data_IF_511200875309
#
_entry.id   IF_511200875309
#
_cell.length_a   1.000
_cell.length_b   1.000
_cell.length_c   1.000
_cell.angle_alpha   90.00
_cell.angle_beta   90.00
_cell.angle_gamma   90.00
#
_symmetry.space_group_name_H-M   'P 1'
#
loop_
_entity.id
_entity.type
_entity.pdbx_description
1 polymer ?
#
# COMPACT_ATOMS: atom_id res chain seq x y z
N UNK A 1 -5.63 10.37 5.26
CA UNK A 1 -3.47 11.31 4.27
C UNK A 1 -3.09 10.31 5.51
N UNK A 2 -2.39 9.32 4.41
CA UNK A 2 -0.92 8.64 5.67
C UNK A 2 0.55 9.15 4.28
N UNK A 3 1.01 10.39 5.48
CA UNK A 3 1.68 11.10 5.67
C UNK A 3 3.46 10.49 6.11
N UNK A 4 4.08 10.56 5.87
CA UNK A 4 5.55 10.47 6.56
C UNK A 4 5.98 11.93 5.91
N UNK A 5 6.76 12.47 6.75
CA UNK A 5 7.56 13.27 7.73
C UNK A 5 9.15 12.76 7.62
N UNK A 6 10.00 13.46 7.00
CA UNK A 6 11.51 13.45 7.59
C UNK A 6 12.06 14.52 7.69
N UNK A 7 13.52 15.02 7.47
CA UNK A 7 14.19 16.34 7.40
C UNK A 7 14.39 16.53 6.15
N UNK A 8 14.03 15.90 5.14
CA UNK A 8 13.92 16.11 3.94
C UNK A 8 12.43 17.06 3.06
N UNK A 9 11.49 17.16 3.74
CA UNK A 9 10.29 16.98 3.76
C UNK A 9 9.41 16.16 3.92
N UNK A 10 8.33 15.80 3.28
CA UNK A 10 7.39 14.94 3.25
C UNK A 10 6.44 14.32 2.15
N UNK A 11 6.41 12.54 2.31
CA UNK A 11 5.69 12.03 1.28
C UNK A 11 4.10 11.54 1.84
N UNK A 12 2.94 12.53 0.54
CA UNK A 12 2.10 12.07 1.14
C UNK A 12 1.64 10.91 -0.19
N UNK A 13 0.42 9.63 -0.13
CA UNK A 13 0.19 9.00 -0.66
C UNK A 13 -1.18 9.83 -1.50
N UNK A 14 -1.22 10.08 -2.58
CA UNK A 14 -2.43 11.23 -3.27
C UNK A 14 -3.39 9.75 -3.79
N UNK A 15 -4.47 9.83 -3.60
CA UNK A 15 -6.04 9.15 -4.08
C UNK A 15 -5.64 9.58 -5.47
N UNK A 16 -5.74 9.09 -6.44
CA UNK A 16 -5.92 8.82 -8.05
C UNK A 16 -7.48 9.16 -8.23
N UNK A 17 -7.89 8.65 -9.46
CA UNK A 17 -9.19 8.67 -10.26
C UNK A 17 -9.92 7.44 -9.49
N UNK A 18 -9.34 6.47 -8.62
CA UNK A 18 -9.74 5.39 -8.07
C UNK A 18 -10.19 6.09 -6.66
N UNK A 19 -10.50 6.98 -5.94
CA UNK A 19 -10.85 7.22 -4.92
C UNK A 19 -12.14 8.69 -5.26
N UNK A 20 -12.83 8.92 -6.03
CA UNK A 20 -13.75 9.28 -6.48
C UNK A 20 -15.02 8.54 -5.90
N UNK A 21 -15.97 9.21 -5.18
CA UNK A 21 -17.56 8.80 -4.36
C UNK A 21 -17.86 8.22 -5.78
N UNK A 22 -18.42 6.70 -5.28
CA UNK A 22 -19.25 5.87 -6.15
C UNK A 22 -18.33 4.72 -6.75
N UNK A 23 -17.05 4.83 -6.84
CA UNK A 23 -16.10 4.07 -7.36
C UNK A 23 -15.53 2.87 -6.42
N UNK A 24 -16.35 2.35 -5.17
CA UNK A 24 -16.42 1.80 -4.04
C UNK A 24 -16.82 0.27 -4.54
N UNK A 25 -17.20 0.30 -5.79
CA UNK A 25 -17.53 -1.65 -6.88
C UNK A 25 -16.42 -1.46 -7.96
N UNK A 26 -15.34 -0.47 -8.18
CA UNK A 26 -14.58 -0.65 -9.17
C UNK A 26 -12.94 -1.50 -8.79
N UNK A 27 -13.04 -2.66 -9.05
CA UNK A 27 -12.31 -3.59 -8.31
C UNK A 27 -10.37 -3.12 -8.21
N UNK A 28 -10.59 -2.48 -10.18
CA UNK A 28 -8.94 -1.83 -10.57
C UNK A 28 -9.17 -0.54 -9.90
N UNK A 29 -9.84 0.06 -9.21
CA UNK A 29 -9.61 1.08 -8.49
C UNK A 29 -9.12 0.99 -7.02
N UNK A 30 -9.21 -0.33 -6.50
CA UNK A 30 -8.76 -0.74 -5.47
C UNK A 30 -7.28 -1.14 -5.44
N UNK A 31 -6.90 -1.55 -6.27
CA UNK A 31 -5.62 -2.00 -7.34
C UNK A 31 -4.73 -1.09 -7.66
N UNK A 32 -5.23 0.26 -7.42
CA UNK A 32 -4.76 1.14 -8.28
C UNK A 32 -3.60 1.69 -7.12
N UNK A 33 -2.06 1.32 -7.81
CA UNK A 33 -1.14 2.70 -6.54
C UNK A 33 -1.40 4.08 -6.97
N UNK A 34 -1.47 4.11 -6.05
CA UNK A 34 -1.93 5.83 -5.77
C UNK A 34 -0.42 6.33 -6.40
N UNK A 35 -0.30 7.79 -6.78
CA UNK A 35 0.70 8.50 -7.23
C UNK A 35 1.20 8.58 -5.72
N UNK A 36 2.54 9.03 -5.38
CA UNK A 36 3.08 9.96 -4.36
C UNK A 36 3.12 11.15 -4.66
N UNK A 37 2.91 12.07 -3.95
CA UNK A 37 3.18 13.30 -3.27
C UNK A 37 4.45 13.98 -2.33
N UNK A 38 5.70 14.36 -3.12
CA UNK A 38 6.68 14.68 -2.47
C UNK A 38 6.83 16.06 -2.28
N UNK A 39 6.80 16.35 -0.94
CA UNK A 39 7.07 18.24 -1.04
C UNK A 39 8.57 17.93 -0.31
N UNK A 40 8.62 18.77 -0.87
CA UNK A 40 10.47 19.27 -0.51
C UNK A 40 11.20 20.22 0.72
N UNK A 41 11.79 20.00 1.72
CA UNK A 41 12.23 20.90 2.89
C UNK A 41 12.63 22.18 2.35
N UNK A 42 13.96 22.05 1.50
CA UNK A 42 15.17 22.94 1.03
C UNK A 42 14.65 24.27 0.69
N UNK A 43 15.11 25.09 1.48
CA UNK A 43 14.73 26.54 1.36
C UNK A 43 15.93 27.46 0.46
N UNK A 44 15.80 28.05 -0.08
CA UNK A 44 17.04 29.09 -0.92
C UNK A 44 17.35 30.38 0.25
N UNK A 45 18.05 31.30 -0.08
CA UNK A 45 18.66 32.08 0.52
C UNK A 45 17.10 33.38 0.60
N UNK A 46 16.13 33.49 -0.10
CA UNK A 46 14.90 33.85 0.38
C UNK A 46 14.12 33.68 1.10
N UNK A 47 14.46 32.55 1.72
CA UNK A 47 13.42 31.76 2.65
C UNK A 47 12.00 31.01 1.87
N UNK A 48 12.39 30.63 0.48
CA UNK A 48 11.47 30.23 -0.51
C UNK A 48 12.05 28.76 -1.10
N UNK A 49 11.30 27.82 -0.98
CA UNK A 49 11.09 26.66 -1.19
C UNK A 49 12.47 26.47 -2.69
N UNK A 50 13.14 25.80 -2.85
CA UNK A 50 14.31 25.57 -3.51
C UNK A 50 13.70 24.55 -5.04
N UNK A 51 12.51 23.26 -4.06
CA UNK A 51 11.82 22.65 -5.36
C UNK A 51 10.43 22.54 -5.54
N UNK A 52 9.66 22.72 -6.35
CA UNK A 52 8.50 22.23 -6.03
C UNK A 52 8.00 21.14 -6.09
N UNK A 53 6.86 20.68 -5.29
CA UNK A 53 6.27 19.70 -5.41
C UNK A 53 6.32 18.43 -6.33
N UNK A 54 6.58 17.12 -6.43
CA UNK A 54 6.92 16.49 -7.01
C UNK A 54 6.30 15.31 -7.18
N UNK A 55 4.81 15.15 -8.20
CA UNK A 55 4.33 13.74 -8.65
C UNK A 55 4.98 12.53 -8.75
N UNK A 56 5.27 11.45 -8.26
CA UNK A 56 6.09 10.22 -8.27
C UNK A 56 4.42 9.39 -8.82
N UNK A 57 4.60 9.11 -10.27
CA UNK A 57 3.83 8.48 -10.67
C UNK A 57 4.02 7.17 -10.26
N UNK A 58 2.83 6.32 -10.36
CA UNK A 58 2.94 4.27 -9.83
C UNK A 58 2.44 3.63 -11.41
N UNK A 59 2.94 4.30 -12.25
CA UNK A 59 2.68 3.78 -13.14
C UNK A 59 2.65 2.15 -13.79
N UNK A 60 3.02 1.28 -12.73
CA UNK A 60 3.34 -0.11 -13.16
C UNK A 60 2.74 -1.07 -12.63
N UNK A 61 1.63 -0.52 -12.11
CA UNK A 61 0.43 -1.23 -12.09
C UNK A 61 -0.50 -2.23 -12.94
N UNK A 62 -0.49 -3.21 -12.84
CA UNK A 62 -1.15 -4.65 -14.02
C UNK A 62 -2.36 -4.35 -14.08
N UNK A 63 -2.99 -3.90 -12.71
CA UNK A 63 -4.59 -3.79 -12.77
C UNK A 63 -4.71 -5.46 -11.86
N UNK A 64 -6.51 -5.23 -11.52
CA UNK A 64 -6.90 -6.53 -10.80
C UNK A 64 -6.65 -7.93 -11.52
N UNK A 65 -7.06 -8.10 -12.48
CA UNK A 65 -6.25 -9.51 -13.63
C UNK A 65 -5.21 -9.58 -13.26
N UNK A 66 -4.40 -8.81 -13.81
CA UNK A 66 -2.75 -9.09 -14.13
C UNK A 66 -2.16 -8.77 -12.75
N UNK A 67 -2.40 -8.81 -11.73
CA UNK A 67 -2.06 -8.88 -10.25
C UNK A 67 -2.51 -10.52 -10.09
N UNK A 68 -3.52 -11.06 -10.17
CA UNK A 68 -4.02 -12.19 -10.23
C UNK A 68 -3.54 -13.13 -11.06
N UNK A 69 -2.93 -12.78 -12.34
CA UNK A 69 -2.00 -13.65 -13.28
C UNK A 69 -0.64 -13.31 -12.51
N UNK A 70 0.37 -12.92 -12.08
CA UNK A 70 1.13 -13.13 -11.85
C UNK A 70 1.10 -13.99 -10.38
N UNK A 71 -0.05 -13.73 -9.57
CA UNK A 71 -0.44 -14.60 -8.48
C UNK A 71 0.10 -16.07 -8.86
N UNK A 72 -0.94 -16.22 -9.76
CA UNK A 72 -0.86 -17.61 -10.28
C UNK A 72 0.56 -18.45 -11.04
N UNK A 73 0.97 -17.35 -11.74
CA UNK A 73 2.25 -17.89 -12.18
C UNK A 73 3.05 -18.08 -11.16
N UNK A 74 3.55 -17.33 -10.60
CA UNK A 74 4.42 -17.46 -8.99
C UNK A 74 3.77 -18.58 -8.20
N UNK A 75 2.38 -19.46 -7.95
CA UNK A 75 1.95 -20.11 -7.47
C UNK A 75 2.29 -21.32 -8.35
N UNK A 76 2.45 -21.70 -9.78
CA UNK A 76 2.45 -22.52 -10.89
C UNK A 76 3.86 -22.96 -10.34
N UNK A 77 5.07 -21.78 -10.68
CA UNK A 77 6.77 -21.93 -10.50
C UNK A 77 6.37 -22.84 -9.06
N UNK A 78 5.99 -22.55 -8.03
CA UNK A 78 6.24 -22.92 -6.52
C UNK A 78 6.20 -24.44 -6.79
N UNK A 79 4.99 -24.67 -7.18
CA UNK A 79 4.58 -26.28 -7.41
C UNK A 79 5.49 -27.35 -8.36
N UNK A 80 5.87 -26.53 -9.36
CA UNK A 80 6.94 -26.84 -10.52
C UNK A 80 8.23 -26.98 -9.85
N UNK A 81 8.78 -25.85 -8.99
CA UNK A 81 10.51 -26.12 -8.53
C UNK A 81 10.58 -26.26 -7.14
N UNK A 82 9.11 -26.67 -6.72
CA UNK A 82 8.82 -27.10 -4.88
C UNK A 82 9.64 -26.15 -4.09
N UNK A 83 9.14 -24.31 -4.64
CA UNK A 83 10.20 -23.26 -3.84
C UNK A 83 9.27 -23.57 -2.37
N UNK A 84 10.25 -22.83 -1.73
CA UNK A 84 10.05 -22.70 -0.25
C UNK A 84 8.97 -21.60 0.02
N UNK A 85 7.70 -21.77 0.46
CA UNK A 85 6.82 -21.25 0.39
C UNK A 85 6.60 -20.62 2.31
N UNK A 86 7.87 -20.91 3.35
CA UNK A 86 7.71 -20.58 4.63
C UNK A 86 6.83 -19.41 5.06
N UNK A 87 7.69 -18.09 4.34
CA UNK A 87 7.39 -16.66 4.55
C UNK A 87 6.10 -16.33 4.02
N UNK A 88 5.55 -16.93 3.17
CA UNK A 88 3.82 -16.91 2.59
C UNK A 88 2.45 -17.17 3.55
N UNK A 89 3.16 -18.38 3.92
CA UNK A 89 2.77 -19.29 5.13
C UNK A 89 2.29 -18.47 6.23
N UNK A 90 3.46 -18.28 6.93
CA UNK A 90 3.55 -17.15 8.10
C UNK A 90 2.72 -15.91 8.10
N UNK A 91 3.05 -15.22 6.89
CA UNK A 91 1.87 -14.12 6.40
C UNK A 91 0.83 -14.41 6.41
N UNK A 92 0.34 -15.33 6.06
CA UNK A 92 -0.84 -15.69 6.22
C UNK A 92 -1.68 -16.42 7.14
N UNK A 93 -1.41 -16.60 8.17
CA UNK A 93 -1.05 -16.63 9.79
C UNK A 93 -1.19 -15.71 10.20
N UNK A 94 -0.37 -14.83 10.08
CA UNK A 94 -0.40 -13.62 10.65
C UNK A 94 -1.41 -12.54 10.96
N UNK A 95 -2.03 -12.38 9.40
CA UNK A 95 -3.30 -12.30 9.10
C UNK A 95 -4.31 -12.96 9.64
N UNK A 96 -4.56 -13.91 9.53
CA UNK A 96 -5.77 -14.40 10.32
C UNK A 96 -4.90 -14.20 12.25
N UNK A 97 -4.28 -13.98 12.76
CA UNK A 97 -4.14 -13.44 13.86
C UNK A 97 -4.66 -12.15 14.27
N UNK A 98 -3.98 -11.23 13.23
CA UNK A 98 -4.63 -9.61 13.38
C UNK A 98 -6.53 -9.97 13.17
N UNK A 99 -6.94 -10.23 12.24
CA UNK A 99 -8.42 -10.57 12.31
C UNK A 99 -8.91 -11.05 13.64
N UNK A 100 -8.58 -11.98 13.60
CA UNK A 100 -8.94 -12.66 14.91
C UNK A 100 -8.76 -11.71 16.09
N UNK A 101 -8.00 -10.93 16.51
CA UNK A 101 -7.26 -10.06 17.65
C UNK A 101 -8.63 -8.68 17.11
N UNK A 102 -8.73 -8.13 16.13
CA UNK A 102 -9.60 -7.11 15.83
C UNK A 102 -11.18 -7.52 16.37
N UNK A 103 -11.44 -9.09 15.68
CA UNK A 103 -12.69 -9.35 16.41
C UNK A 103 -12.52 -9.50 18.15
N UNK A 104 -11.56 -9.81 18.64
CA UNK A 104 -11.65 -9.97 20.51
C UNK A 104 -11.82 -8.38 20.55
N UNK A 105 -10.74 -7.67 20.16
CA UNK A 105 -10.80 -6.09 20.74
C UNK A 105 -12.45 -5.74 20.29
N UNK A 106 -13.45 -5.68 19.40
CA UNK A 106 -14.40 -5.28 19.46
C UNK A 106 -15.47 -5.86 20.27
N UNK A 107 -15.46 -7.31 20.71
CA UNK A 107 -16.23 -7.53 21.40
C UNK A 107 -15.97 -7.40 23.12
N UNK A 108 -14.35 -6.98 23.72
CA UNK A 108 -14.09 -6.75 24.81
C UNK A 108 -14.05 -5.39 25.24
N UNK A 109 -13.63 -4.20 24.20
CA UNK A 109 -14.03 -2.91 23.96
C UNK A 109 -12.06 -2.95 24.66
N UNK A 110 -11.29 -3.72 24.11
CA UNK A 110 -9.91 -3.01 25.00
C UNK A 110 -8.77 -3.56 23.28
N UNK A 111 -7.57 -2.85 23.85
CA UNK A 111 -6.39 -2.98 22.44
C UNK A 111 -5.90 -4.92 23.15
N UNK A 112 -6.06 -5.53 22.23
CA UNK A 112 -5.35 -6.77 22.15
C UNK A 112 -3.78 -6.60 21.47
N UNK A 113 -2.88 -7.41 22.32
CA UNK A 113 -1.30 -7.47 21.93
C UNK A 113 -1.11 -8.71 21.26
N UNK A 114 -0.21 -8.34 20.44
CA UNK A 114 -0.06 -9.89 19.42
C UNK A 114 1.52 -9.89 19.57
#
# INVERSE_FOLDING_TARGET
>A
MKDVVGPKGSVTIVAGKGAQEGNSADVDGHTGAQALKVHHAALGADGKFTKPDQLVPTEADPGHDGLCEREQVYFEKAIRENLDLTAHLDDAVNSMRIVAAADQSFREGRTINL
#
